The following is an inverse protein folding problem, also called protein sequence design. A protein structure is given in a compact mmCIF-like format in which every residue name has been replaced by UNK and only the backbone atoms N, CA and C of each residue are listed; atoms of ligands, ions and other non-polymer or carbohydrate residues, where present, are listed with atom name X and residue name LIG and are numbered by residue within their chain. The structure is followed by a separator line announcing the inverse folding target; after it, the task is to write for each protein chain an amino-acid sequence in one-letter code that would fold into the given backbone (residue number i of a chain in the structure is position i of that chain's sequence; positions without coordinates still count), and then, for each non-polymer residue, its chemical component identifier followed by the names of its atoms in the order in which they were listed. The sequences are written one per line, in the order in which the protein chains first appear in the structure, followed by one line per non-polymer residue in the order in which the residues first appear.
data_IF_810379191555
#
_entry.id   IF_810379191555
#
_cell.length_a   1.000
_cell.length_b   1.000
_cell.length_c   1.000
_cell.angle_alpha   90.00
_cell.angle_beta   90.00
_cell.angle_gamma   90.00
#
_symmetry.space_group_name_H-M   'P 1'
#
loop_
_entity.id
_entity.type
_entity.pdbx_description
1 polymer ?
#
# COMPACT_ATOMS: atom_id res chain seq x y z
N UNK A 1 -18.62 6.50 -1.39
CA UNK A 1 -17.59 5.60 -0.93
C UNK A 1 -17.87 4.90 0.62
N UNK A 2 -16.97 5.78 1.82
CA UNK A 2 -16.84 5.40 3.13
C UNK A 2 -18.20 5.44 4.03
N UNK A 3 -19.34 5.95 3.29
CA UNK A 3 -20.43 5.51 4.06
C UNK A 3 -20.97 4.20 3.94
N UNK A 4 -20.58 3.41 2.66
CA UNK A 4 -21.10 2.07 2.56
C UNK A 4 -20.17 1.30 2.93
N UNK A 5 -18.78 1.38 2.92
CA UNK A 5 -18.19 0.44 3.39
C UNK A 5 -17.38 0.34 4.63
N UNK A 6 -17.10 1.66 5.30
CA UNK A 6 -16.74 1.74 6.62
C UNK A 6 -17.54 0.45 7.68
N UNK A 7 -16.44 0.01 8.29
CA UNK A 7 -16.79 -0.71 9.32
C UNK A 7 -17.34 -2.18 8.80
N UNK A 8 -17.09 -2.49 7.44
CA UNK A 8 -17.52 -3.41 6.91
C UNK A 8 -16.46 -4.37 5.92
N UNK A 9 -15.39 -3.58 5.36
CA UNK A 9 -13.81 -4.10 4.54
C UNK A 9 -12.91 -3.46 4.52
N UNK A 10 -11.45 -3.74 5.44
CA UNK A 10 -10.44 -3.12 4.84
C UNK A 10 -10.27 -2.16 3.26
N UNK A 11 -9.74 -1.03 4.03
CA UNK A 11 -10.03 0.12 2.58
C UNK A 11 -8.58 0.44 2.18
N UNK A 12 -8.28 0.05 0.66
CA UNK A 12 -6.67 0.99 0.35
C UNK A 12 -7.56 1.94 -0.65
N UNK A 13 -6.71 3.21 -0.05
CA UNK A 13 -6.94 4.31 -0.77
C UNK A 13 -5.96 4.93 -1.06
N UNK A 14 -5.94 5.64 -2.50
CA UNK A 14 -4.86 5.95 -3.36
C UNK A 14 -5.23 7.73 -3.24
N UNK A 15 -3.65 8.33 -2.98
CA UNK A 15 -3.89 9.96 -2.95
C UNK A 15 -3.04 9.74 -3.94
N UNK A 16 -3.23 10.67 -5.29
CA UNK A 16 -2.43 10.63 -6.49
C UNK A 16 -1.60 11.61 -6.78
N UNK A 17 -2.12 12.80 -5.75
CA UNK A 17 -0.77 13.98 -5.78
C UNK A 17 -0.95 15.17 -4.16
N UNK A 18 -0.41 14.95 -3.26
CA UNK A 18 -0.77 15.92 -1.90
C UNK A 18 -0.92 17.38 -2.38
N UNK A 19 -0.60 18.13 -1.29
CA UNK A 19 -1.21 19.53 -1.24
C UNK A 19 -0.27 20.12 -1.62
N UNK A 20 0.57 20.17 -2.88
CA UNK A 20 1.48 20.63 -3.56
C UNK A 20 0.30 21.48 -4.63
N UNK A 21 -0.58 20.15 -4.97
CA UNK A 21 -1.27 19.99 -6.24
C UNK A 21 -2.63 20.06 -5.63
N UNK A 22 -3.12 19.36 -4.94
CA UNK A 22 -4.05 19.77 -4.56
C UNK A 22 -4.82 20.27 -2.80
N UNK A 23 -3.94 21.82 -2.57
CA UNK A 23 -4.08 22.19 -0.76
C UNK A 23 -4.91 21.39 -0.09
N UNK A 24 -4.24 21.09 1.37
CA UNK A 24 -5.40 20.47 2.04
C UNK A 24 -5.98 19.13 1.72
N UNK A 25 -5.85 18.34 0.68
CA UNK A 25 -6.55 16.98 0.65
C UNK A 25 -5.60 15.98 1.58
N UNK A 26 -4.70 16.06 2.81
CA UNK A 26 -4.36 15.24 3.78
C UNK A 26 -5.19 15.24 4.69
N UNK A 27 -5.75 16.72 5.23
CA UNK A 27 -6.53 16.86 6.18
C UNK A 27 -7.49 16.55 5.72
N UNK A 28 -8.13 17.07 4.16
CA UNK A 28 -9.38 16.54 4.27
C UNK A 28 -9.48 15.00 4.18
N UNK A 29 -8.64 14.05 3.41
CA UNK A 29 -8.83 12.17 3.74
C UNK A 29 -8.95 12.08 5.38
N UNK A 30 -7.85 12.29 6.17
CA UNK A 30 -7.78 12.39 7.51
C UNK A 30 -9.46 12.96 8.03
N UNK A 31 -9.84 13.89 7.72
CA UNK A 31 -10.86 14.32 8.39
C UNK A 31 -12.69 13.08 7.74
N UNK A 32 -12.01 12.80 6.65
CA UNK A 32 -13.27 11.73 6.12
C UNK A 32 -12.97 10.30 6.97
N UNK A 33 -11.79 10.06 7.25
CA UNK A 33 -11.85 9.16 7.60
C UNK A 33 -11.93 8.81 9.19
N UNK A 34 -11.71 9.80 10.05
CA UNK A 34 -12.30 9.91 11.55
C UNK A 34 -13.53 10.30 11.34
N UNK A 35 -14.66 10.98 10.11
CA UNK A 35 -15.99 11.09 10.39
C UNK A 35 -16.29 9.63 10.38
N UNK A 36 -16.27 8.46 9.65
CA UNK A 36 -16.60 7.21 9.66
C UNK A 36 -15.77 6.32 10.72
N UNK A 37 -15.24 6.63 11.61
CA UNK A 37 -14.49 5.69 11.86
C UNK A 37 -13.56 4.86 11.31
N UNK A 38 -13.02 5.64 10.40
CA UNK A 38 -12.90 4.58 9.57
C UNK A 38 -10.72 4.15 9.10
N UNK A 39 -10.02 5.10 10.07
CA UNK A 39 -8.34 5.05 10.73
C UNK A 39 -8.28 3.78 10.83
N UNK A 40 -8.40 3.18 11.58
CA UNK A 40 -8.06 1.83 11.73
C UNK A 40 -7.84 0.27 10.73
N UNK A 41 -8.81 0.57 9.83
CA UNK A 41 -9.16 -0.19 8.80
C UNK A 41 -8.79 0.05 7.74
N UNK A 42 -8.50 1.31 7.07
CA UNK A 42 -8.00 2.46 6.08
C UNK A 42 -6.52 2.15 5.64
N UNK A 43 -5.80 2.11 4.93
CA UNK A 43 -4.37 2.01 4.12
C UNK A 43 -4.35 3.26 3.33
N UNK A 44 -3.30 4.07 3.20
CA UNK A 44 -3.60 5.47 1.99
C UNK A 44 -1.68 5.15 1.46
N UNK A 45 -2.02 5.25 -0.32
CA UNK A 45 -0.83 4.75 -0.92
C UNK A 45 -0.76 6.33 -1.54
N UNK A 46 0.34 6.35 -2.10
CA UNK A 46 0.78 7.61 -3.28
C UNK A 46 2.00 7.39 -3.55
N UNK A 47 2.14 7.89 -4.79
CA UNK A 47 3.36 8.05 -5.23
C UNK A 47 4.10 9.26 -4.84
N UNK A 48 3.56 10.34 -4.37
CA UNK A 48 3.47 11.46 -3.45
C UNK A 48 4.50 11.53 -2.24
N UNK A 49 5.49 10.76 -2.21
CA UNK A 49 5.78 10.64 -0.65
C UNK A 49 5.46 11.96 0.48
N UNK A 50 5.57 12.75 -0.12
CA UNK A 50 5.38 13.79 0.99
C UNK A 50 4.13 14.00 1.38
N UNK A 51 3.18 13.35 0.63
CA UNK A 51 1.84 13.36 0.77
C UNK A 51 1.47 12.01 1.93
N UNK A 52 2.44 11.18 1.87
CA UNK A 52 2.48 10.29 3.28
C UNK A 52 2.96 10.38 4.45
N UNK A 53 4.15 11.60 3.83
CA UNK A 53 4.82 12.23 5.50
C UNK A 53 4.01 13.14 6.02
N UNK A 54 3.16 13.85 5.35
CA UNK A 54 1.97 14.59 6.06
C UNK A 54 0.67 14.14 6.11
N UNK A 55 0.27 12.72 6.12
CA UNK A 55 -0.74 12.29 6.42
C UNK A 55 -0.37 11.70 7.98
N UNK A 56 1.03 10.71 7.90
CA UNK A 56 1.48 10.40 9.31
C UNK A 56 1.67 11.44 10.13
N UNK A 57 2.20 12.59 9.99
CA UNK A 57 2.16 14.17 11.02
C UNK A 57 0.77 14.26 11.19
N UNK A 58 -0.26 14.24 10.45
CA UNK A 58 -1.56 14.68 11.13
C UNK A 58 -2.16 13.45 12.20
N UNK A 59 -2.09 12.10 11.34
CA UNK A 59 -2.75 11.11 12.03
C UNK A 59 -1.84 9.83 11.96
N UNK A 60 -0.65 9.80 13.52
CA UNK A 60 0.60 8.63 12.96
C UNK A 60 0.04 7.33 13.09
N UNK A 61 -0.82 7.01 13.34
CA UNK A 61 -2.05 5.59 13.08
C UNK A 61 -2.53 5.07 12.56
N UNK A 62 -2.40 6.02 11.44
CA UNK A 62 -3.48 6.10 9.86
C UNK A 62 -1.92 4.30 9.17
N UNK A 63 -2.12 3.19 8.83
CA UNK A 63 -0.92 3.06 7.61
C UNK A 63 -0.71 3.60 6.63
N UNK A 64 0.04 3.48 5.62
CA UNK A 64 0.70 4.13 5.02
C UNK A 64 1.69 3.37 3.82
N UNK A 65 1.67 3.50 2.77
CA UNK A 65 2.36 2.89 1.29
C UNK A 65 3.11 3.60 0.97
N UNK A 66 4.20 3.30 0.43
CA UNK A 66 4.93 4.62 -0.39
C UNK A 66 4.81 3.77 -1.77
N UNK A 67 3.97 4.37 -3.06
CA UNK A 67 4.14 3.36 -4.11
C UNK A 67 5.58 3.72 -4.73
N UNK A 68 5.67 2.90 -5.89
CA UNK A 68 7.39 3.31 -6.34
C UNK A 68 7.52 2.36 -7.66
N UNK A 69 7.50 3.29 -8.74
CA UNK A 69 7.57 2.10 -10.37
C UNK A 69 9.37 1.94 -9.97
N UNK A 70 10.34 1.16 -10.04
CA UNK A 70 11.47 1.21 -9.89
C UNK A 70 12.06 0.16 -8.98
N UNK A 71 13.72 0.15 -9.10
CA UNK A 71 14.40 -0.56 -8.52
C UNK A 71 15.18 0.11 -7.56
N UNK A 72 15.50 0.61 -6.21
CA UNK A 72 16.22 1.67 -5.83
C UNK A 72 16.96 0.42 -5.03
N UNK A 73 17.94 1.38 -4.45
CA UNK A 73 19.10 0.82 -4.14
C UNK A 73 19.20 0.22 -2.28
N UNK A 74 18.19 0.91 -2.17
CA UNK A 74 17.77 1.11 -0.62
C UNK A 74 16.26 1.45 -0.33
N UNK A 75 15.18 0.06 -0.10
CA UNK A 75 13.90 0.36 0.45
C UNK A 75 13.69 1.34 1.64
N UNK A 76 14.15 0.67 2.33
CA UNK A 76 14.36 1.59 3.90
C UNK A 76 14.54 3.11 3.42
N UNK A 77 15.67 3.61 2.82
CA UNK A 77 15.83 5.01 3.14
C UNK A 77 14.76 5.48 2.36
N UNK A 78 13.89 4.68 1.24
CA UNK A 78 13.09 5.04 0.56
C UNK A 78 11.26 5.72 1.61
N UNK A 79 11.57 4.62 2.49
CA UNK A 79 10.36 4.44 3.23
C UNK A 79 10.44 5.14 4.05
N UNK A 80 11.52 5.87 5.03
CA UNK A 80 11.90 5.84 6.21
C UNK A 80 11.92 7.50 6.13
N UNK A 81 12.20 8.45 5.45
CA UNK A 81 11.77 10.18 5.08
C UNK A 81 10.29 10.11 5.55
N UNK A 82 9.70 9.12 4.47
CA UNK A 82 7.52 9.15 4.48
C UNK A 82 7.27 8.58 5.25
N UNK A 83 7.99 7.76 6.14
CA UNK A 83 7.09 7.58 7.77
C UNK A 83 6.72 6.07 7.20
N UNK A 84 6.52 5.92 6.06
CA UNK A 84 6.02 4.60 5.75
C UNK A 84 5.81 3.05 6.17
N UNK A 85 4.60 2.56 6.51
CA UNK A 85 4.48 1.41 6.80
C UNK A 85 4.70 0.42 6.28
N UNK A 86 5.18 0.41 4.84
CA UNK A 86 4.97 -0.50 3.91
C UNK A 86 5.47 0.19 2.69
N UNK A 87 5.75 -0.53 1.70
CA UNK A 87 6.03 -0.59 0.38
C UNK A 87 4.98 -1.38 -0.74
N UNK A 88 4.31 -0.07 -2.30
CA UNK A 88 3.75 -0.60 -2.76
C UNK A 88 4.99 -0.92 -4.45
N UNK A 89 5.08 -1.83 -4.75
CA UNK A 89 5.98 -1.71 -5.71
C UNK A 89 5.48 -2.67 -7.14
N UNK A 90 5.26 -2.06 -8.13
CA UNK A 90 5.42 -2.09 -9.81
C UNK A 90 5.93 -3.87 -9.81
N UNK A 91 5.31 -4.84 -10.49
CA UNK A 91 5.47 -6.35 -10.32
C UNK A 91 6.93 -6.59 -10.65
N UNK A 92 6.90 -5.96 -11.82
CA UNK A 92 8.49 -6.23 -12.54
C UNK A 92 9.74 -5.89 -11.67
N UNK A 93 9.47 -5.11 -10.59
CA UNK A 93 10.67 -4.84 -10.34
C UNK A 93 11.03 -5.78 -9.04
N UNK A 94 10.19 -6.59 -8.58
CA UNK A 94 10.25 -7.53 -7.69
C UNK A 94 10.74 -8.69 -7.68
N UNK A 95 11.90 -8.73 -6.91
CA UNK A 95 12.30 -10.52 -6.96
C UNK A 95 12.61 -10.83 -5.17
N UNK A 96 12.88 -11.77 -5.13
CA UNK A 96 13.16 -12.15 -3.10
C UNK A 96 14.01 -11.33 -2.88
N UNK A 97 14.75 -10.86 -3.10
CA UNK A 97 16.18 -9.16 -2.64
C UNK A 97 15.15 -8.60 -1.87
N UNK A 98 14.10 -7.79 -2.96
CA UNK A 98 12.99 -6.83 -2.25
C UNK A 98 12.05 -7.33 -1.40
N UNK A 99 11.29 -8.83 -1.41
CA UNK A 99 10.91 -9.10 -0.67
C UNK A 99 11.82 -9.29 0.98
N UNK A 100 12.96 -9.50 0.91
CA UNK A 100 13.82 -10.14 2.03
C UNK A 100 14.38 -8.57 2.91
N UNK A 101 14.82 -7.41 2.23
CA UNK A 101 15.18 -6.24 2.61
C UNK A 101 13.79 -5.92 3.00
N UNK A 102 12.21 -5.97 2.35
CA UNK A 102 11.31 -5.41 3.52
C UNK A 102 11.54 -5.86 4.45
N UNK A 103 11.27 -6.96 4.54
CA UNK A 103 11.36 -7.87 5.88
C UNK A 103 12.14 -7.89 6.69
N UNK A 104 13.78 -7.51 6.49
CA UNK A 104 14.51 -7.22 7.23
C UNK A 104 14.29 -5.66 7.52
N UNK A 105 13.67 -4.70 7.30
CA UNK A 105 12.76 -3.42 7.50
C UNK A 105 11.74 -3.34 8.41
N UNK A 106 11.16 -4.48 8.54
CA UNK A 106 9.93 -4.03 8.95
C UNK A 106 8.51 -3.48 8.50
N UNK A 107 8.91 -3.47 6.69
CA UNK A 107 8.43 -2.86 6.04
C UNK A 107 7.64 -3.86 5.54
N UNK A 108 5.92 -3.37 5.36
CA UNK A 108 4.98 -4.50 4.12
C UNK A 108 5.64 -4.25 3.00
N UNK A 109 5.61 -5.54 1.59
CA UNK A 109 5.49 -5.00 0.49
C UNK A 109 4.61 -5.79 0.37
N UNK A 110 3.36 -5.00 -0.38
CA UNK A 110 2.47 -5.20 -1.85
C UNK A 110 2.97 -4.63 -3.19
N UNK A 111 2.84 -5.73 -3.83
CA UNK A 111 2.99 -5.75 -5.52
C UNK A 111 1.86 -5.27 -6.17
N UNK A 112 1.78 -4.83 -7.31
CA UNK A 112 0.83 -4.28 -8.58
C UNK A 112 0.97 -4.01 -9.74
N UNK A 113 0.28 -4.14 -10.74
CA UNK A 113 -0.72 -4.93 -10.98
C UNK A 113 -0.95 -6.01 -11.23
N UNK A 114 -1.27 -7.28 -10.67
CA UNK A 114 -0.48 -8.39 -10.88
C UNK A 114 -1.78 -9.19 -11.31
N UNK A 115 -2.40 -9.60 -12.52
CA UNK A 115 -3.52 -10.47 -13.23
C UNK A 115 -3.41 -11.85 -13.39
N UNK A 116 -2.47 -12.00 -14.15
CA UNK A 116 -1.69 -13.38 -14.08
C UNK A 116 -1.73 -14.32 -13.21
N UNK A 117 -2.47 -15.43 -13.36
CA UNK A 117 -2.73 -16.08 -12.28
C UNK A 117 -0.98 -17.14 -11.74
N UNK A 118 -0.51 -17.37 -13.18
CA UNK A 118 1.13 -17.55 -12.59
C UNK A 118 1.88 -16.93 -12.01
N UNK A 119 1.79 -15.18 -12.21
CA UNK A 119 2.45 -14.30 -11.47
C UNK A 119 1.82 -14.60 -10.38
N UNK A 120 0.77 -14.04 -9.73
CA UNK A 120 -0.20 -14.70 -8.34
C UNK A 120 0.10 -15.63 -8.22
N UNK A 121 0.62 -16.90 -8.04
CA UNK A 121 0.92 -17.90 -7.61
C UNK A 121 2.51 -17.71 -7.21
N UNK A 122 3.61 -17.07 -7.80
CA UNK A 122 4.89 -16.61 -8.20
C UNK A 122 5.01 -15.98 -7.18
N UNK A 123 4.46 -14.62 -6.71
CA UNK A 123 4.23 -13.76 -5.13
C UNK A 123 3.62 -14.44 -4.35
N UNK A 124 3.04 -15.12 -4.21
CA UNK A 124 2.08 -16.18 -3.23
C UNK A 124 3.55 -16.12 -2.73
N UNK A 125 4.07 -17.62 -3.58
CA UNK A 125 5.17 -18.55 -2.78
C UNK A 125 6.60 -17.09 -1.91
N UNK A 126 6.85 -16.24 -3.21
CA UNK A 126 7.80 -15.26 -2.29
C UNK A 126 7.38 -14.72 -1.17
N UNK A 127 6.39 -14.68 -0.89
CA UNK A 127 5.71 -14.46 0.42
C UNK A 127 5.94 -12.87 0.63
N UNK A 128 4.72 -12.42 -0.27
CA UNK A 128 4.69 -10.76 -0.55
C UNK A 128 3.20 -10.36 0.21
N UNK A 129 3.69 -9.14 1.65
CA UNK A 129 2.45 -9.17 2.36
C UNK A 129 1.20 -8.96 1.88
N UNK A 130 0.99 -8.49 -0.04
CA UNK A 130 -0.12 -8.05 -0.57
C UNK A 130 -0.48 -8.33 -2.34
N UNK A 131 -1.07 -8.75 -2.58
CA UNK A 131 -1.59 -8.39 -4.23
C UNK A 131 -2.20 -7.20 -4.79
N UNK A 132 -1.95 -6.28 -5.53
CA UNK A 132 -3.07 -5.46 -6.18
C UNK A 132 -3.41 -6.40 -7.49
N UNK A 133 -4.98 -6.47 -7.90
CA UNK A 133 -5.06 -6.87 -8.92
C UNK A 133 -7.04 -6.64 -9.22
N UNK A 134 -6.74 -6.67 -10.86
CA UNK A 134 -7.84 -6.29 -11.27
C UNK A 134 -9.07 -7.71 -11.18
N UNK A 135 -8.32 -8.42 -10.51
CA UNK A 135 -8.86 -9.90 -11.20
C UNK A 135 -8.80 -11.02 -9.70
N UNK A 136 -9.80 -10.30 -8.78
CA UNK A 136 -9.34 -10.64 -7.23
C UNK A 136 -10.44 -12.26 -7.09
N UNK A 137 -10.83 -12.52 -7.90
CA UNK A 137 -11.59 -13.71 -8.12
C UNK A 137 -10.52 -15.09 -8.91
N UNK A 138 -9.07 -14.64 -9.60
CA UNK A 138 -8.11 -15.39 -9.73
C UNK A 138 -7.34 -15.54 -8.77
N UNK A 139 -7.32 -14.63 -7.56
CA UNK A 139 -6.65 -14.35 -6.47
C UNK A 139 -7.03 -15.09 -5.55
N UNK A 140 -8.10 -15.38 -5.11
CA UNK A 140 -8.99 -16.13 -4.39
C UNK A 140 -8.61 -17.86 -4.44
N UNK A 141 -8.55 -17.83 -5.63
CA UNK A 141 -8.41 -19.21 -6.16
C UNK A 141 -6.63 -19.62 -5.84
N UNK A 142 -5.91 -18.79 -6.55
CA UNK A 142 -4.55 -19.30 -6.49
C UNK A 142 -4.05 -19.34 -4.47
N UNK A 143 -4.68 -18.23 -4.03
CA UNK A 143 -4.66 -18.64 -2.43
C UNK A 143 -5.20 -19.94 -1.96
N UNK A 144 -6.17 -19.76 -2.21
CA UNK A 144 -6.72 -21.17 -2.03
C UNK A 144 -5.81 -22.86 -2.32
N UNK A 145 -4.87 -22.50 -3.27
CA UNK A 145 -4.26 -23.74 -3.67
C UNK A 145 -3.03 -23.68 -2.37
N UNK A 146 -2.69 -22.71 -2.17
CA UNK A 146 -1.46 -22.57 -1.58
C UNK A 146 -1.39 -23.18 0.28
N UNK A 147 -2.78 -23.05 0.58
CA UNK A 147 -3.16 -23.51 2.42
C UNK A 147 -2.74 -25.25 1.83
#
# INVERSE_FOLDING_TARGET
MLQRFAGKVPLALEVKAGSAFFPGIEEKVISALRRHSAIGQAAVASFDHYALQRLKEIEPTLRTAALLVGRPVSLSALAGPAKADGLALEASFVTKTEVEACRASGLQLVVWVVNDPAQMRHFIRLGVDGIITDRPDLLCLALSEHR
#
